data_IF_817577636264
#
_entry.id   IF_817577636264
#
_cell.length_a   1.000
_cell.length_b   1.000
_cell.length_c   1.000
_cell.angle_alpha   90.00
_cell.angle_beta   90.00
_cell.angle_gamma   90.00
#
_symmetry.space_group_name_H-M   'P 1'
#
loop_
_entity.id
_entity.type
_entity.pdbx_description
1 polymer ?
#
# COMPACT_ATOMS: atom_id res chain seq x y z
N UNK A 1 -11.07 -0.49 11.18
CA UNK A 1 -10.27 -0.32 10.88
C UNK A 1 -10.96 -0.78 9.94
N UNK A 2 -10.57 -0.76 10.28
CA UNK A 2 -9.82 -0.71 9.84
C UNK A 2 -10.61 -0.49 8.77
N UNK A 3 -10.81 -1.05 8.80
CA UNK A 3 -10.15 -0.78 7.96
C UNK A 3 -10.27 -1.44 7.61
N UNK A 4 -10.56 -1.22 7.75
CA UNK A 4 -10.17 -1.78 7.23
C UNK A 4 -10.60 -2.23 6.48
N UNK A 5 -11.05 -1.93 6.61
CA UNK A 5 -10.65 -2.60 5.97
C UNK A 5 -10.80 -3.12 5.91
N UNK A 6 -10.56 -3.22 5.81
CA UNK A 6 -9.77 -3.41 5.26
C UNK A 6 -9.87 -3.91 4.85
N UNK A 7 -9.94 -4.28 5.12
CA UNK A 7 -9.64 -4.66 4.93
C UNK A 7 -10.11 -5.07 4.14
N UNK A 8 -10.64 -5.34 4.48
CA UNK A 8 -10.25 -5.76 4.20
C UNK A 8 -10.88 -5.26 3.66
N UNK A 9 -10.38 -5.29 4.10
CA UNK A 9 -10.21 -4.73 3.03
C UNK A 9 -9.99 -4.56 2.89
N UNK A 10 -9.36 -4.30 2.27
CA UNK A 10 -8.97 -4.13 2.05
C UNK A 10 -8.94 -4.72 1.77
N UNK A 11 -8.69 -5.20 2.38
CA UNK A 11 -8.80 -5.62 2.05
C UNK A 11 -9.43 -6.35 1.61
N UNK A 12 -10.20 -6.13 1.66
CA UNK A 12 -10.95 -6.92 0.91
C UNK A 12 -10.39 -6.86 -0.18
N UNK A 13 -10.84 -5.52 -1.30
CA UNK A 13 -10.52 -5.19 -2.43
C UNK A 13 -8.70 -6.00 -2.42
N UNK A 14 -8.16 -5.33 -1.58
CA UNK A 14 -7.01 -5.71 -2.02
C UNK A 14 -6.94 -7.12 -1.82
N UNK A 15 -7.42 -7.75 -0.84
CA UNK A 15 -7.04 -9.03 -0.31
C UNK A 15 -8.21 -9.94 -1.57
N UNK A 16 -8.73 -9.63 -1.92
CA UNK A 16 -9.03 -10.22 -3.63
C UNK A 16 -8.19 -10.60 -4.61
N UNK A 17 -7.32 -9.33 -5.08
CA UNK A 17 -6.71 -9.23 -6.17
C UNK A 17 -5.41 -9.97 -5.19
N UNK A 18 -4.86 -10.06 -4.37
CA UNK A 18 -4.29 -11.05 -3.35
C UNK A 18 -4.17 -12.16 -3.76
N UNK A 19 -5.31 -12.91 -3.45
CA UNK A 19 -6.05 -14.15 -3.64
C UNK A 19 -5.68 -14.20 -4.93
N UNK A 20 -6.68 -14.09 -5.38
CA UNK A 20 -6.32 -14.12 -7.20
C UNK A 20 -5.16 -14.46 -7.59
N UNK A 21 -4.12 -13.48 -6.84
CA UNK A 21 -2.63 -13.59 -7.29
C UNK A 21 -2.03 -13.98 -6.59
N UNK A 22 -2.80 -15.71 -5.46
CA UNK A 22 -1.93 -16.22 -4.76
C UNK A 22 -0.40 -16.55 -6.28
N UNK A 23 -1.22 -16.79 -6.89
CA UNK A 23 -0.32 -17.28 -8.19
C UNK A 23 0.44 -16.36 -8.79
N UNK A 24 0.00 -15.08 -9.23
CA UNK A 24 0.91 -14.11 -9.34
C UNK A 24 1.87 -13.21 -8.52
N UNK A 25 1.78 -13.97 -7.21
CA UNK A 25 2.53 -13.22 -6.65
C UNK A 25 3.90 -14.06 -6.77
N UNK A 26 4.10 -14.95 -7.43
CA UNK A 26 4.83 -16.08 -7.23
C UNK A 26 6.02 -15.31 -9.01
N UNK A 27 5.14 -14.57 -9.67
CA UNK A 27 5.77 -14.13 -10.43
C UNK A 27 5.73 -12.41 -10.57
N UNK A 28 5.97 -12.12 -8.75
CA UNK A 28 5.84 -10.66 -8.74
C UNK A 28 7.17 -9.72 -9.03
N UNK A 29 7.63 -10.43 -8.64
CA UNK A 29 9.27 -10.34 -9.15
C UNK A 29 9.76 -9.57 -10.41
N UNK A 30 8.82 -10.37 -11.77
CA UNK A 30 9.15 -9.79 -12.71
C UNK A 30 8.25 -8.59 -13.10
N UNK A 31 7.13 -9.17 -12.72
CA UNK A 31 5.88 -8.16 -12.80
C UNK A 31 6.45 -6.56 -11.92
N UNK A 32 6.55 -6.36 -11.06
CA UNK A 32 6.59 -5.35 -10.31
C UNK A 32 7.43 -4.39 -11.47
N UNK A 33 8.56 -4.82 -11.39
CA UNK A 33 9.14 -3.88 -12.66
C UNK A 33 8.52 -3.36 -13.86
N UNK A 34 7.51 -4.32 -14.42
CA UNK A 34 6.46 -3.71 -15.47
C UNK A 34 5.79 -2.56 -14.81
N UNK A 35 5.02 -3.33 -13.97
CA UNK A 35 4.11 -2.12 -13.05
C UNK A 35 4.76 -0.68 -13.15
N UNK A 36 5.78 -0.74 -12.81
CA UNK A 36 6.72 0.96 -12.47
C UNK A 36 6.98 1.20 -13.69
N UNK A 37 7.03 0.92 -14.57
CA UNK A 37 7.26 1.34 -15.97
C UNK A 37 6.21 1.65 -16.68
N UNK A 38 4.73 1.08 -15.95
CA UNK A 38 3.33 1.59 -16.38
C UNK A 38 2.80 2.37 -15.80
N UNK A 39 3.46 2.59 -14.73
CA UNK A 39 2.89 3.89 -13.53
C UNK A 39 2.88 4.87 -14.00
N UNK A 40 1.75 6.12 -14.04
CA UNK A 40 1.64 7.18 -14.28
C UNK A 40 0.27 8.01 -13.62
N UNK A 41 0.43 9.26 -14.01
CA UNK A 41 -0.46 9.92 -12.61
C UNK A 41 -1.68 9.43 -13.27
N UNK A 42 -2.31 9.32 -14.20
CA UNK A 42 -3.42 8.65 -14.12
C UNK A 42 -3.78 7.85 -13.55
N UNK A 43 -2.96 6.53 -13.25
CA UNK A 43 -3.04 5.25 -12.64
C UNK A 43 -2.94 5.66 -11.20
N UNK A 44 -2.08 6.60 -10.49
CA UNK A 44 -1.91 7.18 -9.48
C UNK A 44 -3.71 8.41 -8.92
N UNK A 45 -3.44 8.97 -9.47
CA UNK A 45 -5.04 9.58 -9.29
C UNK A 45 -6.26 8.38 -9.26
N UNK A 46 -6.25 7.62 -10.39
CA UNK A 46 -7.14 6.73 -10.14
C UNK A 46 -7.15 6.03 -8.92
N UNK A 47 -6.40 5.65 -8.34
CA UNK A 47 -6.25 5.36 -7.02
C UNK A 47 -6.89 5.97 -5.66
N UNK A 48 -6.18 7.41 -5.96
CA UNK A 48 -6.69 7.89 -5.26
C UNK A 48 -8.15 8.56 -5.26
N UNK A 49 -8.99 8.08 -6.23
CA UNK A 49 -9.94 8.32 -6.60
C UNK A 49 -10.58 7.28 -5.63
N UNK A 50 -10.65 6.09 -6.03
CA UNK A 50 -10.96 4.95 -5.40
C UNK A 50 -10.52 4.96 -3.98
N UNK A 51 -9.63 5.36 -3.13
CA UNK A 51 -9.70 5.50 -2.22
C UNK A 51 -10.66 6.27 -1.14
N UNK A 52 -11.03 7.82 -2.20
CA UNK A 52 -12.06 8.97 -1.64
C UNK A 52 -13.22 7.87 -1.34
N UNK A 53 -13.57 7.26 -2.45
CA UNK A 53 -14.90 6.83 -2.67
C UNK A 53 -14.98 5.79 -1.63
N UNK A 54 -13.96 4.69 -1.64
CA UNK A 54 -14.14 3.46 -0.02
C UNK A 54 -14.23 3.80 0.99
N UNK A 55 -13.60 5.01 0.90
CA UNK A 55 -13.44 5.75 2.53
C UNK A 55 -14.55 6.75 2.60
N UNK A 56 -15.19 7.65 2.22
CA UNK A 56 -15.84 8.20 2.14
C UNK A 56 -15.56 9.45 2.18
N UNK A 57 -14.44 9.89 1.90
CA UNK A 57 -13.72 11.10 2.59
C UNK A 57 -12.84 11.69 0.93
N UNK A 58 -12.79 13.25 1.39
CA UNK A 58 -12.17 14.01 0.47
C UNK A 58 -10.64 13.62 0.34
N UNK A 59 -9.65 13.61 1.76
CA UNK A 59 -8.53 13.46 1.96
C UNK A 59 -8.28 11.96 2.85
N UNK A 60 -6.85 12.63 3.34
CA UNK A 60 -6.72 11.63 4.47
C UNK A 60 -5.90 12.42 5.59
N UNK A 61 -5.80 13.51 5.33
CA UNK A 61 -4.94 14.62 6.23
C UNK A 61 -5.26 14.60 7.83
N UNK A 62 -4.01 13.75 8.64
CA UNK A 62 -4.36 13.55 9.94
C UNK A 62 -4.59 12.62 10.14
N UNK A 63 -5.07 11.36 9.06
CA UNK A 63 -5.03 10.28 9.20
C UNK A 63 -3.56 9.33 9.23
N UNK A 64 -3.65 8.20 9.84
CA UNK A 64 -3.28 6.83 9.17
C UNK A 64 -3.45 5.83 9.12
N UNK A 65 -2.86 5.45 7.50
CA UNK A 65 -3.50 4.56 6.47
C UNK A 65 -2.53 2.95 6.82
N UNK A 66 -2.73 2.53 7.50
CA UNK A 66 -2.08 0.87 7.39
C UNK A 66 -2.51 0.19 6.24
N UNK A 67 -1.74 -0.27 5.37
CA UNK A 67 -1.91 -0.89 4.53
C UNK A 67 -0.88 -2.55 4.39
N UNK A 68 -1.98 -3.37 5.12
CA UNK A 68 -1.69 -4.91 4.93
C UNK A 68 -1.82 -5.82 3.73
N UNK A 69 -0.45 -6.40 3.53
CA UNK A 69 -0.60 -6.93 1.92
C UNK A 69 -0.49 -6.05 0.85
N UNK A 70 0.83 -5.10 0.79
CA UNK A 70 0.63 -3.46 0.20
C UNK A 70 0.66 -3.80 -1.31
N UNK A 71 1.19 -5.33 -1.63
CA UNK A 71 1.92 -5.39 -3.19
C UNK A 71 2.28 -4.17 -4.03
N UNK A 72 1.79 -3.81 -4.73
CA UNK A 72 2.84 -2.69 -5.31
C UNK A 72 3.31 -1.67 -4.75
N UNK A 73 2.61 -1.04 -3.75
CA UNK A 73 2.21 0.21 -3.17
C UNK A 73 1.04 0.82 -3.44
N UNK A 74 0.72 0.72 -4.55
CA UNK A 74 0.09 1.87 -5.21
C UNK A 74 -0.92 2.50 -4.55
N UNK A 75 -1.70 1.67 -3.63
CA UNK A 75 -2.70 2.52 -2.71
C UNK A 75 -2.42 3.56 -1.20
N UNK A 76 -0.90 2.82 -0.74
CA UNK A 76 0.11 3.19 -0.45
C UNK A 76 0.04 4.75 -0.66
N UNK A 77 0.67 4.42 -2.19
CA UNK A 77 1.36 5.84 -2.23
C UNK A 77 0.01 7.02 -2.83
N UNK A 78 -1.12 6.50 -3.31
CA UNK A 78 -2.48 7.26 -2.85
C UNK A 78 -2.81 7.75 -1.63
N UNK A 79 -2.45 7.25 -0.36
CA UNK A 79 -3.10 7.34 0.39
C UNK A 79 -1.87 8.40 0.74
N UNK A 80 -0.70 8.31 0.58
CA UNK A 80 -0.32 9.54 1.19
C UNK A 80 0.00 10.58 0.21
N UNK A 81 -0.35 10.18 -0.43
CA UNK A 81 -0.67 11.65 -1.37
C UNK A 81 -2.45 12.64 -1.14
N UNK A 82 -3.03 11.86 -0.26
CA UNK A 82 -3.96 12.14 0.35
C UNK A 82 -3.64 12.81 1.60
N UNK A 83 -2.38 13.14 2.25
CA UNK A 83 -1.86 13.15 3.21
C UNK A 83 -2.23 12.75 4.72
N UNK A 84 -2.47 11.07 3.83
CA UNK A 84 -2.28 9.99 5.48
C UNK A 84 -0.77 9.58 6.33
N UNK A 85 -0.63 9.44 6.90
CA UNK A 85 0.62 8.77 7.72
C UNK A 85 0.04 7.72 7.21
N UNK A 86 1.22 7.06 6.72
CA UNK A 86 1.14 5.05 5.86
C UNK A 86 2.48 4.34 6.66
N UNK A 87 1.87 3.28 6.40
CA UNK A 87 2.72 2.36 6.89
C UNK A 87 2.08 1.32 6.46
N UNK A 88 3.20 0.43 5.30
CA UNK A 88 2.85 -0.13 4.40
C UNK A 88 3.27 -1.61 5.08
N UNK A 89 3.02 -2.23 4.95
CA UNK A 89 3.25 -3.68 5.29
C UNK A 89 3.14 -5.04 4.21
N UNK A 90 4.02 -5.74 4.30
CA UNK A 90 3.90 -6.92 3.15
C UNK A 90 4.61 -8.16 3.77
N UNK A 91 4.10 -9.36 3.66
CA UNK A 91 5.12 -10.07 3.79
C UNK A 91 6.48 -10.80 2.43
N UNK A 92 5.86 -10.40 1.48
CA UNK A 92 6.37 -10.98 0.28
C UNK A 92 7.54 -9.79 -0.05
N UNK A 93 8.94 -10.19 -0.08
CA UNK A 93 9.95 -9.50 -0.19
C UNK A 93 10.04 -8.41 -0.99
N UNK A 94 9.08 -9.14 -2.66
CA UNK A 94 8.73 -8.49 -3.62
C UNK A 94 8.26 -7.16 -3.82
N UNK A 95 7.49 -7.47 -3.18
CA UNK A 95 5.94 -6.49 -2.84
C UNK A 95 6.80 -5.18 -1.91
N UNK A 96 7.04 -5.43 -0.71
CA UNK A 96 8.24 -4.23 0.09
C UNK A 96 8.67 -3.78 -0.76
N UNK A 97 9.96 -4.61 -1.76
CA UNK A 97 10.95 -4.00 -2.66
C UNK A 97 10.23 -2.86 -3.55
N UNK A 98 8.87 -3.35 -4.30
CA UNK A 98 8.12 -2.52 -5.28
C UNK A 98 7.57 -1.37 -4.30
N UNK A 99 7.22 -1.46 -3.13
CA UNK A 99 6.78 -0.30 -2.21
C UNK A 99 7.67 0.57 -1.99
N UNK A 100 9.04 -0.29 -1.38
CA UNK A 100 9.92 0.92 -1.32
C UNK A 100 9.97 1.92 -2.22
N UNK A 101 10.53 1.24 -3.52
CA UNK A 101 10.39 2.08 -4.64
C UNK A 101 9.63 2.80 -4.68
N UNK A 102 8.63 3.12 -4.93
CA UNK A 102 7.20 3.95 -5.00
C UNK A 102 7.83 5.28 -3.85
N UNK A 103 7.75 4.22 -2.63
CA UNK A 103 8.57 5.56 -1.65
C UNK A 103 9.65 6.40 -1.92
N UNK A 104 10.46 5.41 -2.69
CA UNK A 104 12.00 6.81 -2.94
C UNK A 104 11.47 7.19 -4.04
N UNK A 105 10.39 7.50 -4.97
CA UNK A 105 10.42 7.91 -6.03
C UNK A 105 10.24 9.30 -5.70
N UNK A 106 8.67 9.17 -5.52
CA UNK A 106 7.52 10.06 -5.02
C UNK A 106 7.50 10.85 -3.54
N UNK A 107 8.18 10.40 -2.34
CA UNK A 107 8.34 10.82 -1.44
C UNK A 107 9.02 10.23 -0.66
N UNK A 108 10.63 10.85 -1.24
CA UNK A 108 11.64 10.40 -0.41
C UNK A 108 12.32 11.09 0.83
N UNK A 109 13.28 10.30 1.64
CA UNK A 109 12.83 10.81 3.43
C UNK A 109 11.74 11.12 3.73
N UNK A 110 10.97 10.78 3.54
CA UNK A 110 9.30 11.14 4.07
C UNK A 110 8.88 10.02 5.12
N UNK A 111 9.14 10.70 6.54
CA UNK A 111 9.23 10.08 7.68
C UNK A 111 7.61 9.43 7.88
N UNK A 112 6.80 10.10 7.37
CA UNK A 112 5.01 9.85 7.21
C UNK A 112 4.81 8.21 6.33
N UNK A 113 5.70 7.84 5.95
CA UNK A 113 5.49 6.67 5.05
C UNK A 113 6.69 5.69 5.28
N UNK A 114 6.22 4.60 6.11
CA UNK A 114 6.81 3.65 6.53
C UNK A 114 6.84 2.55 5.72
N UNK A 115 7.58 1.54 5.27
CA UNK A 115 7.52 0.30 4.60
C UNK A 115 8.24 -0.90 5.42
N UNK A 116 7.56 -1.64 5.73
CA UNK A 116 7.85 -2.65 6.46
C UNK A 116 8.27 -4.34 6.09
N UNK A 117 8.98 -5.23 6.37
CA UNK A 117 8.62 -6.59 5.89
C UNK A 117 7.99 -7.25 7.24
N UNK A 118 7.23 -8.53 6.23
CA UNK A 118 6.71 -9.14 7.41
C UNK A 118 7.03 -9.81 8.71
N UNK A 119 8.83 -9.67 8.75
CA UNK A 119 8.78 -10.12 10.39
C UNK A 119 9.14 -9.14 11.30
N UNK A 120 8.53 -7.40 10.91
CA UNK A 120 8.45 -6.65 11.73
C UNK A 120 6.83 -6.31 11.84
N UNK A 121 5.47 -6.80 11.70
CA UNK A 121 4.94 -7.15 12.31
C UNK A 121 4.50 -7.89 12.99
N UNK A 122 5.61 -7.36 14.02
CA UNK A 122 5.10 -8.44 15.28
C UNK A 122 4.49 -7.82 16.67
N UNK A 123 4.65 -8.03 17.80
CA UNK A 123 3.88 -7.74 18.77
C UNK A 123 4.35 -6.36 19.21
N UNK A 124 5.48 -6.34 18.80
CA UNK A 124 6.43 -4.65 19.13
C UNK A 124 5.79 -3.60 18.11
N UNK A 125 5.69 -3.80 17.26
CA UNK A 125 4.99 -2.97 16.21
C UNK A 125 4.11 -2.91 15.91
N UNK A 126 2.88 -4.00 16.65
CA UNK A 126 1.60 -3.37 16.57
C UNK A 126 1.13 -2.76 18.37
N UNK A 127 2.19 -2.67 19.31
CA UNK A 127 1.96 -2.04 20.30
C UNK A 127 2.68 -0.59 19.85
N UNK A 128 3.36 -0.43 18.97
CA UNK A 128 3.80 0.95 18.86
C UNK A 128 2.40 1.86 17.82
N UNK A 129 1.72 0.82 17.67
CA UNK A 129 0.31 1.68 16.71
C UNK A 129 0.05 2.59 17.41
#
# INVERSE_FOLDING_TARGET
MSSVPTTENSSSISSQAAEVAGGERFEFGANWRRFLQLLDERRISNAEESLRRMLEVDDLTGRTFLDIGSGSGLFSLAARRLGARVCSFDYDPQSVACTYELRRRFFPNDDNWQVLAGSALDETFVSSL
#
